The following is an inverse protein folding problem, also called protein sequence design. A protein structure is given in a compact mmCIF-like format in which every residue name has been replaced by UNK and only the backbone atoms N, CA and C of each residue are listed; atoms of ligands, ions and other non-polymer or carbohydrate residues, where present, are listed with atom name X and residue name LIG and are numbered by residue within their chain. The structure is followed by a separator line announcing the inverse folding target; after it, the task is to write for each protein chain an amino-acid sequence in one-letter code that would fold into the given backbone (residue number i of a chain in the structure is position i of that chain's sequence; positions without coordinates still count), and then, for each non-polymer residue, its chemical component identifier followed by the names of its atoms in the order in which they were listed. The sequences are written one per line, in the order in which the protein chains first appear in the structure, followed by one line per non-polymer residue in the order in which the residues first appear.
data_IF_972386135563
#
_entry.id   IF_972386135563
#
_cell.length_a   1.000
_cell.length_b   1.000
_cell.length_c   1.000
_cell.angle_alpha   90.00
_cell.angle_beta   90.00
_cell.angle_gamma   90.00
#
_symmetry.space_group_name_H-M   'P 1'
#
loop_
_entity.id
_entity.type
_entity.pdbx_description
1 polymer ?
#
# COMPACT_ATOMS: atom_id res chain seq x y z
N UNK A 1 -2.61 -12.98 -13.32
CA UNK A 1 -2.29 -12.14 -14.26
C UNK A 1 -3.16 -11.79 -15.64
N UNK A 2 -3.78 -10.90 -15.82
CA UNK A 2 -5.13 -10.69 -16.72
C UNK A 2 -4.29 -10.04 -17.69
N UNK A 3 -4.89 -10.32 -19.11
CA UNK A 3 -4.64 -9.57 -20.41
C UNK A 3 -4.97 -8.12 -20.33
N UNK A 4 -4.21 -6.87 -20.86
CA UNK A 4 -5.06 -5.94 -20.37
C UNK A 4 -6.06 -5.44 -21.54
N UNK A 5 -7.10 -4.71 -20.79
CA UNK A 5 -8.72 -4.80 -21.69
C UNK A 5 -8.28 -3.85 -22.95
N UNK A 6 -9.31 -4.43 -24.37
CA UNK A 6 -8.82 -3.94 -25.37
C UNK A 6 -8.98 -2.45 -25.42
N UNK A 7 -9.75 -2.47 -24.90
CA UNK A 7 -10.29 -0.30 -24.82
C UNK A 7 -10.08 0.14 -23.41
N UNK A 8 -9.47 1.39 -23.37
CA UNK A 8 -9.72 2.33 -22.01
C UNK A 8 -10.86 2.12 -20.98
N UNK A 9 -10.82 2.16 -20.27
CA UNK A 9 -12.24 2.60 -18.55
C UNK A 9 -12.96 3.45 -19.34
N UNK A 10 -14.57 2.75 -19.66
CA UNK A 10 -14.87 4.22 -20.21
C UNK A 10 -15.19 5.33 -19.65
N UNK A 11 -14.78 5.66 -18.37
CA UNK A 11 -14.86 7.01 -17.54
C UNK A 11 -12.95 8.18 -18.05
N UNK A 12 -12.25 6.90 -18.63
CA UNK A 12 -11.12 7.58 -19.55
C UNK A 12 -11.45 8.52 -20.90
N UNK A 13 -12.48 7.60 -21.69
CA UNK A 13 -12.82 7.53 -23.11
C UNK A 13 -13.27 9.05 -22.98
N UNK A 14 -14.35 9.50 -22.03
CA UNK A 14 -14.90 10.88 -22.16
C UNK A 14 -13.88 11.61 -21.66
N UNK A 15 -12.69 11.49 -21.71
CA UNK A 15 -11.32 12.81 -21.09
C UNK A 15 -10.65 12.80 -22.76
N UNK A 16 -11.27 11.73 -23.90
CA UNK A 16 -10.22 12.05 -25.24
C UNK A 16 -9.69 12.88 -25.51
N UNK A 17 -10.32 14.50 -25.72
CA UNK A 17 -10.26 16.03 -25.88
C UNK A 17 -9.13 16.59 -25.27
N UNK A 18 -8.92 16.12 -23.71
CA UNK A 18 -8.35 16.77 -23.18
C UNK A 18 -6.78 16.11 -23.00
N UNK A 19 -7.09 14.86 -23.25
CA UNK A 19 -5.77 14.09 -23.02
C UNK A 19 -5.59 13.38 -24.50
N UNK A 20 -5.57 13.88 -25.74
CA UNK A 20 -5.59 12.57 -27.05
C UNK A 20 -4.32 11.91 -26.78
N UNK A 21 -3.60 11.72 -26.51
CA UNK A 21 -2.38 10.68 -26.99
C UNK A 21 -2.81 9.92 -25.59
N UNK A 22 -3.58 9.74 -24.57
CA UNK A 22 -3.72 8.40 -23.47
C UNK A 22 -4.05 7.59 -24.24
N UNK A 23 -5.14 7.20 -25.53
CA UNK A 23 -5.30 6.10 -26.19
C UNK A 23 -4.31 5.40 -26.89
N UNK A 24 -3.75 6.44 -27.55
CA UNK A 24 -2.09 6.05 -28.24
C UNK A 24 -1.25 5.53 -27.41
N UNK A 25 -0.93 5.59 -26.07
CA UNK A 25 -0.11 5.13 -25.14
C UNK A 25 -0.34 3.69 -24.72
N UNK A 26 -1.84 3.77 -24.41
CA UNK A 26 -2.29 2.87 -24.50
C UNK A 26 -2.47 1.50 -25.20
N UNK A 27 -2.80 2.19 -26.23
CA UNK A 27 -2.54 1.07 -27.80
C UNK A 27 -1.06 0.77 -28.08
N UNK A 28 0.14 1.46 -27.48
CA UNK A 28 1.10 1.51 -27.51
C UNK A 28 1.37 0.24 -26.28
N UNK A 29 1.02 -0.31 -25.35
CA UNK A 29 1.34 -0.80 -24.34
C UNK A 29 0.05 -2.24 -24.87
N UNK A 30 -0.81 -1.85 -25.89
CA UNK A 30 -1.68 -3.61 -26.29
C UNK A 30 -0.65 -4.04 -27.79
N UNK A 31 0.12 -3.41 -28.12
CA UNK A 31 1.02 -3.99 -29.27
C UNK A 31 2.00 -4.55 -28.33
N UNK A 32 2.32 -4.31 -27.64
CA UNK A 32 3.81 -4.66 -26.88
C UNK A 32 3.18 -6.24 -26.35
N UNK A 33 1.99 -6.36 -25.47
CA UNK A 33 1.53 -7.07 -25.21
C UNK A 33 1.32 -8.37 -26.02
N UNK A 34 0.80 -8.44 -27.21
CA UNK A 34 0.76 -8.93 -28.19
C UNK A 34 2.02 -9.38 -28.75
N UNK A 35 3.02 -8.55 -29.18
CA UNK A 35 4.69 -9.03 -29.60
C UNK A 35 4.95 -10.16 -28.32
N UNK A 36 5.03 -9.90 -27.68
CA UNK A 36 5.39 -10.89 -26.56
C UNK A 36 4.97 -12.29 -26.24
N UNK A 37 3.65 -11.99 -26.48
CA UNK A 37 3.11 -13.29 -26.57
C UNK A 37 3.23 -14.06 -28.10
N UNK A 38 3.51 -13.16 -28.88
CA UNK A 38 3.91 -14.32 -30.13
C UNK A 38 5.54 -14.87 -30.05
N UNK A 39 5.87 -13.74 -29.41
CA UNK A 39 7.50 -14.34 -29.67
C UNK A 39 7.58 -15.61 -28.49
N UNK A 40 7.12 -16.27 -28.54
CA UNK A 40 6.47 -17.67 -27.98
C UNK A 40 7.73 -18.38 -26.99
N UNK A 41 8.26 -17.71 -26.81
CA UNK A 41 9.99 -18.45 -25.73
C UNK A 41 9.53 -18.53 -24.13
N UNK A 42 9.20 -19.93 -23.67
CA UNK A 42 8.90 -20.15 -22.19
C UNK A 42 9.99 -19.55 -21.27
N UNK A 43 10.94 -19.02 -21.72
CA UNK A 43 12.11 -18.24 -21.18
C UNK A 43 11.80 -17.04 -19.92
N UNK A 44 11.85 -17.19 -19.02
CA UNK A 44 11.79 -16.39 -17.28
C UNK A 44 11.55 -15.20 -18.11
N UNK A 45 12.53 -14.09 -18.68
CA UNK A 45 12.49 -13.14 -19.66
C UNK A 45 11.26 -12.82 -20.23
N UNK A 46 10.64 -13.74 -20.90
CA UNK A 46 9.70 -13.13 -21.73
C UNK A 46 8.30 -13.62 -20.55
N UNK A 47 8.37 -13.73 -19.18
CA UNK A 47 7.19 -13.78 -18.32
C UNK A 47 7.47 -12.03 -17.38
N UNK A 48 8.51 -11.99 -17.38
CA UNK A 48 9.13 -10.10 -16.89
C UNK A 48 8.50 -9.27 -17.50
N UNK A 49 8.85 -9.53 -18.96
CA UNK A 49 8.62 -8.71 -19.93
C UNK A 49 6.83 -8.00 -20.34
N UNK A 50 6.31 -9.55 -19.86
CA UNK A 50 4.67 -9.30 -19.82
C UNK A 50 4.51 -8.58 -18.57
N UNK A 51 4.74 -8.80 -17.66
CA UNK A 51 4.45 -8.19 -16.40
C UNK A 51 5.43 -6.83 -16.60
N UNK A 52 5.91 -5.75 -16.55
CA UNK A 52 6.19 -4.96 -17.16
C UNK A 52 5.47 -3.78 -18.24
N UNK A 53 5.21 -4.82 -19.43
CA UNK A 53 4.28 -4.43 -20.17
C UNK A 53 3.04 -4.55 -19.50
N UNK A 54 1.89 -4.91 -18.51
CA UNK A 54 0.94 -4.89 -18.17
C UNK A 54 0.88 -3.88 -16.71
N UNK A 55 2.00 -3.50 -16.46
CA UNK A 55 2.39 -2.40 -15.26
C UNK A 55 2.03 -0.85 -16.28
N UNK A 56 2.57 -0.84 -17.15
CA UNK A 56 2.48 0.26 -17.77
C UNK A 56 0.74 0.06 -18.48
N UNK A 57 0.08 -0.55 -19.19
CA UNK A 57 -1.24 -0.24 -19.29
C UNK A 57 -2.30 0.05 -17.99
N UNK A 58 -2.03 -1.09 -17.15
CA UNK A 58 -2.52 -0.85 -16.35
C UNK A 58 -2.20 0.75 -15.16
N UNK A 59 -1.49 0.97 -15.11
CA UNK A 59 -1.00 2.49 -14.68
C UNK A 59 -1.82 3.43 -15.50
N UNK A 60 -2.43 3.69 -16.90
CA UNK A 60 -3.04 4.03 -17.40
C UNK A 60 -4.20 3.60 -17.04
N UNK A 61 -4.62 2.87 -17.03
CA UNK A 61 -6.54 2.35 -16.17
C UNK A 61 -6.81 3.07 -15.00
N UNK A 62 -5.62 2.47 -13.92
CA UNK A 62 -6.34 2.33 -12.67
C UNK A 62 -5.10 3.33 -12.23
N UNK A 63 -4.64 4.44 -12.42
CA UNK A 63 -3.72 5.23 -11.95
C UNK A 63 -4.49 6.55 -10.79
N UNK A 64 -3.69 6.67 -9.91
CA UNK A 64 -4.28 7.34 -8.21
C UNK A 64 -5.13 8.48 -8.58
N UNK A 65 -4.91 9.43 -10.01
CA UNK A 65 -5.80 10.34 -10.62
C UNK A 65 -4.64 10.74 -11.54
N UNK A 66 -5.72 11.56 -12.23
CA UNK A 66 -5.71 11.99 -14.04
C UNK A 66 -4.10 12.34 -14.38
N UNK A 67 -3.60 13.27 -13.15
CA UNK A 67 -1.81 13.41 -13.23
C UNK A 67 -0.88 12.69 -13.02
N UNK A 68 -1.00 11.40 -12.46
CA UNK A 68 -0.47 10.21 -12.20
C UNK A 68 -0.71 9.83 -13.99
N UNK A 69 -1.69 9.02 -14.36
CA UNK A 69 -1.84 9.02 -15.84
C UNK A 69 -1.22 9.23 -16.81
N UNK A 70 -1.33 10.79 -16.62
CA UNK A 70 -0.61 11.57 -17.96
C UNK A 70 1.10 11.97 -17.62
N UNK A 71 1.45 11.69 -16.67
CA UNK A 71 2.98 11.60 -16.05
C UNK A 71 3.09 9.60 -16.83
N UNK A 72 2.74 8.73 -16.70
CA UNK A 72 2.87 8.02 -17.55
C UNK A 72 2.68 7.94 -18.85
N UNK A 73 1.46 8.16 -19.40
CA UNK A 73 1.84 8.18 -20.76
C UNK A 73 2.44 9.29 -21.38
N UNK A 74 3.08 9.88 -20.91
CA UNK A 74 3.94 10.78 -22.01
C UNK A 74 5.11 9.97 -21.32
N UNK A 75 5.74 9.41 -20.40
CA UNK A 75 7.19 8.54 -20.79
C UNK A 75 6.97 7.70 -21.43
N UNK A 76 5.42 6.98 -21.84
CA UNK A 76 5.63 5.75 -22.84
C UNK A 76 5.77 6.48 -24.24
N UNK A 77 4.82 7.33 -24.42
CA UNK A 77 5.32 7.92 -25.86
C UNK A 77 6.66 8.56 -26.24
N UNK A 78 7.72 8.76 -25.46
CA UNK A 78 8.68 9.35 -25.18
C UNK A 78 10.06 8.35 -25.54
N UNK A 79 9.67 6.76 -25.03
CA UNK A 79 10.08 5.58 -25.14
C UNK A 79 9.88 5.30 -26.88
N UNK A 80 11.88 5.03 -27.46
CA UNK A 80 12.25 4.80 -28.32
C UNK A 80 11.75 3.57 -29.90
N UNK A 81 11.57 2.69 -28.23
CA UNK A 81 11.60 1.34 -28.99
C UNK A 81 11.00 0.58 -28.07
N UNK A 82 10.98 -1.08 -28.13
CA UNK A 82 10.39 -2.11 -27.26
C UNK A 82 11.19 -2.52 -25.97
N UNK A 83 12.13 -2.16 -26.07
CA UNK A 83 13.64 -2.40 -24.39
C UNK A 83 13.13 -0.93 -23.79
N UNK A 84 13.23 0.47 -23.85
CA UNK A 84 12.96 1.39 -23.61
C UNK A 84 11.47 1.49 -22.33
N UNK A 85 10.37 0.74 -23.46
CA UNK A 85 8.89 0.44 -22.36
C UNK A 85 9.20 -0.22 -21.77
N UNK A 86 10.07 -2.07 -21.68
CA UNK A 86 10.25 -2.62 -20.76
C UNK A 86 11.31 -1.92 -19.77
N UNK A 87 11.76 -1.08 -20.13
CA UNK A 87 13.02 -0.65 -19.10
C UNK A 87 11.99 0.55 -18.43
N UNK A 88 10.78 1.00 -18.73
CA UNK A 88 9.78 2.31 -18.14
C UNK A 88 9.16 1.15 -17.10
N UNK A 89 8.78 -0.41 -17.61
CA UNK A 89 7.61 -1.08 -16.95
C UNK A 89 8.53 -1.21 -15.94
N UNK A 90 9.84 -1.88 -15.66
CA UNK A 90 10.57 -2.62 -14.71
C UNK A 90 10.93 -1.30 -13.65
N UNK A 91 11.10 -0.14 -13.99
CA UNK A 91 11.48 1.04 -13.35
C UNK A 91 9.96 1.82 -12.33
N UNK A 92 9.05 1.12 -12.81
CA UNK A 92 7.54 1.31 -12.11
C UNK A 92 7.28 -0.29 -11.28
N UNK A 93 7.72 -1.04 -11.98
CA UNK A 93 8.29 -2.63 -10.61
C UNK A 93 8.86 -2.26 -9.75
N UNK A 94 9.90 -2.06 -10.00
CA UNK A 94 11.23 -1.77 -8.86
C UNK A 94 10.89 -0.60 -7.83
N UNK A 95 10.61 0.33 -8.25
CA UNK A 95 10.20 1.76 -7.27
C UNK A 95 8.81 2.42 -7.00
N UNK A 96 7.70 1.77 -7.52
CA UNK A 96 6.21 1.45 -7.05
C UNK A 96 5.88 0.57 -6.32
N UNK A 97 5.52 -0.89 -7.21
CA UNK A 97 4.98 -1.92 -6.97
C UNK A 97 5.63 -2.96 -5.53
N UNK A 98 6.94 -2.47 -6.02
CA UNK A 98 7.81 -3.50 -4.76
C UNK A 98 7.99 -2.41 -3.40
N UNK A 99 7.97 -0.56 -3.43
CA UNK A 99 7.98 0.07 -2.46
C UNK A 99 6.69 -0.45 -1.40
N UNK A 100 5.43 -0.57 -2.43
CA UNK A 100 4.05 -1.16 -1.46
C UNK A 100 4.00 -2.38 -0.60
N UNK A 101 5.10 -3.19 -1.29
CA UNK A 101 5.17 -4.42 -0.91
C UNK A 101 6.30 -4.89 -0.12
N UNK A 102 7.42 -4.17 -0.08
CA UNK A 102 8.24 -4.22 1.25
C UNK A 102 7.44 -4.85 2.19
N UNK A 103 7.69 -5.84 2.87
CA UNK A 103 7.08 -6.47 4.24
C UNK A 103 7.16 -5.53 4.85
N UNK A 104 6.09 -4.89 5.75
CA UNK A 104 5.80 -4.11 6.71
C UNK A 104 5.96 -5.30 7.80
N UNK A 105 7.10 -5.56 8.37
CA UNK A 105 7.09 -5.91 9.63
C UNK A 105 6.06 -6.10 10.48
N UNK A 106 5.80 -7.03 11.30
CA UNK A 106 4.50 -6.94 12.70
C UNK A 106 5.49 -5.68 13.49
N UNK A 107 4.72 -4.88 13.60
CA UNK A 107 4.02 -3.62 14.23
C UNK A 107 4.51 -4.11 15.96
N UNK A 108 6.03 -3.48 16.24
CA UNK A 108 6.22 -3.38 17.63
C UNK A 108 4.99 -3.62 18.85
N UNK A 109 4.84 -4.64 19.25
CA UNK A 109 4.15 -4.45 20.42
C UNK A 109 4.54 -3.30 21.06
N UNK A 110 3.60 -2.06 21.50
CA UNK A 110 4.26 -1.38 22.74
C UNK A 110 4.82 -1.38 23.85
N UNK A 111 5.49 -1.47 24.33
CA UNK A 111 6.38 -1.65 25.81
C UNK A 111 5.12 -1.69 26.41
N UNK A 112 4.71 -2.98 27.29
CA UNK A 112 4.12 -3.00 28.63
C UNK A 112 4.60 -2.72 29.81
N UNK A 113 4.69 -1.06 29.80
CA UNK A 113 5.46 -0.44 30.94
C UNK A 113 4.72 -0.61 32.23
N UNK A 114 4.88 -1.78 33.06
CA UNK A 114 4.06 -1.54 34.48
C UNK A 114 4.16 -0.50 35.08
N UNK A 115 4.23 0.74 34.36
CA UNK A 115 4.42 2.10 35.36
C UNK A 115 3.16 2.66 34.52
N UNK A 116 2.46 2.24 33.58
CA UNK A 116 1.05 2.92 32.60
C UNK A 116 0.07 2.83 33.89
N UNK A 117 -0.54 4.19 34.28
CA UNK A 117 -1.27 3.73 35.50
C UNK A 117 -2.20 3.06 34.58
N UNK A 118 -3.28 2.68 35.31
CA UNK A 118 -4.75 1.86 34.72
C UNK A 118 -5.56 3.62 34.56
N UNK A 119 -6.57 4.02 33.52
CA UNK A 119 -7.10 4.93 33.17
C UNK A 119 -8.15 4.46 33.33
N UNK A 120 -9.01 5.17 34.23
CA UNK A 120 -9.96 4.26 34.84
C UNK A 120 -11.50 4.55 33.64
N UNK A 121 -11.15 5.86 32.97
CA UNK A 121 -11.79 6.78 32.00
C UNK A 121 -11.28 6.74 30.29
N UNK A 122 -12.17 6.30 29.46
CA UNK A 122 -11.65 7.21 28.11
C UNK A 122 -10.72 8.61 27.96
N UNK A 123 -11.35 9.64 28.74
CA UNK A 123 -11.21 10.79 29.33
C UNK A 123 -9.68 10.80 29.46
N UNK A 124 -9.04 9.93 30.32
CA UNK A 124 -8.07 10.02 30.97
C UNK A 124 -6.75 9.03 29.71
N UNK A 125 -7.14 8.50 29.00
CA UNK A 125 -6.85 7.18 28.25
C UNK A 125 -6.32 8.38 26.61
N UNK A 126 -7.43 9.19 26.43
CA UNK A 126 -7.15 10.72 25.07
C UNK A 126 -6.07 11.35 25.81
N UNK A 127 -6.41 12.03 26.95
CA UNK A 127 -4.88 12.95 27.56
C UNK A 127 -3.77 12.24 27.54
N UNK A 128 -3.38 10.96 27.86
CA UNK A 128 -2.40 10.57 27.71
C UNK A 128 -1.35 10.36 26.73
N UNK A 129 -2.35 10.25 25.58
CA UNK A 129 -2.20 10.35 24.35
C UNK A 129 -2.39 11.27 23.53
N UNK A 130 -2.68 12.84 23.48
CA UNK A 130 -2.66 14.35 23.29
C UNK A 130 -0.98 14.77 23.53
N UNK A 131 -0.70 14.75 24.26
CA UNK A 131 0.34 15.28 25.12
C UNK A 131 1.43 15.85 23.90
N UNK A 132 2.14 14.95 22.59
CA UNK A 132 3.02 14.91 21.99
C UNK A 132 3.20 14.89 20.54
N UNK A 133 3.44 15.04 19.66
CA UNK A 133 3.29 14.46 18.04
C UNK A 133 3.92 13.64 17.93
N UNK A 134 3.85 12.17 17.11
CA UNK A 134 3.96 11.09 16.61
C UNK A 134 5.65 11.20 16.87
N UNK A 135 6.70 11.43 17.11
CA UNK A 135 7.87 10.69 16.96
C UNK A 135 8.08 9.77 16.60
N UNK A 136 7.58 8.49 16.59
CA UNK A 136 7.37 7.16 16.34
C UNK A 136 6.77 5.92 16.51
N UNK A 137 7.00 5.21 16.29
CA UNK A 137 5.80 3.79 16.18
C UNK A 137 4.55 3.97 17.24
N UNK A 138 5.23 3.73 18.54
CA UNK A 138 4.54 3.75 19.70
C UNK A 138 3.59 4.54 19.47
N UNK A 139 4.21 5.85 19.50
CA UNK A 139 3.00 7.17 19.74
C UNK A 139 2.04 7.03 18.14
N UNK A 140 2.54 7.17 17.41
CA UNK A 140 1.39 6.72 16.49
C UNK A 140 0.63 5.69 16.64
N UNK A 141 0.48 4.69 17.09
CA UNK A 141 -0.31 3.52 17.28
C UNK A 141 -1.17 4.18 18.54
N UNK A 142 -0.59 4.41 19.50
CA UNK A 142 -1.83 5.16 20.41
C UNK A 142 -2.64 6.11 20.11
N UNK A 143 -2.21 7.74 19.11
CA UNK A 143 -2.99 8.22 18.88
C UNK A 143 -4.05 7.50 17.77
N UNK A 144 -3.39 6.50 16.97
CA UNK A 144 -4.67 5.91 16.13
C UNK A 144 -5.26 5.14 17.03
N UNK A 145 -5.26 4.76 17.91
CA UNK A 145 -6.51 3.93 18.81
C UNK A 145 -7.19 4.89 19.24
N UNK A 146 -6.90 6.02 19.52
CA UNK A 146 -7.45 7.05 20.26
C UNK A 146 -8.77 7.53 18.88
N UNK A 147 -8.22 7.62 18.17
CA UNK A 147 -8.66 8.84 16.89
C UNK A 147 -9.66 7.30 16.43
N UNK A 148 -9.53 6.14 16.06
CA UNK A 148 -9.68 5.28 15.48
C UNK A 148 -11.40 4.81 17.14
N UNK A 149 -11.13 4.82 18.11
CA UNK A 149 -12.25 4.47 19.12
C UNK A 149 -12.08 3.29 19.64
N UNK A 150 -10.80 2.96 19.94
CA UNK A 150 -10.13 1.80 19.77
C UNK A 150 -10.89 0.25 19.45
N UNK A 151 -10.74 0.77 17.92
CA UNK A 151 -10.99 -0.13 17.43
C UNK A 151 -10.35 -0.27 15.98
N UNK A 152 -10.65 -1.76 15.28
CA UNK A 152 -9.71 -1.71 14.12
C UNK A 152 -10.88 -1.28 13.03
N UNK A 153 -10.75 -0.53 12.71
CA UNK A 153 -11.54 0.79 11.12
C UNK A 153 -11.88 0.09 10.78
N UNK A 154 -11.90 -1.51 9.98
CA UNK A 154 -12.26 -2.38 9.03
C UNK A 154 -13.38 -3.31 10.31
N UNK A 155 -13.49 -3.96 10.93
CA UNK A 155 -14.14 -5.12 11.95
C UNK A 155 -15.04 -4.05 12.33
N UNK A 156 -14.29 -2.78 13.47
CA UNK A 156 -15.02 -2.50 14.45
C UNK A 156 -14.77 -3.38 16.06
N UNK A 157 -13.77 -4.01 15.47
CA UNK A 157 -13.56 -4.96 16.84
C UNK A 157 -12.54 -4.18 17.58
N UNK A 158 -12.71 -4.22 19.27
CA UNK A 158 -12.47 -3.48 20.12
C UNK A 158 -11.12 -4.22 20.35
N UNK A 159 -9.89 -3.10 20.41
CA UNK A 159 -8.17 -3.24 20.96
C UNK A 159 -8.39 -3.94 22.62
N UNK A 160 -8.25 -5.51 22.80
CA UNK A 160 -8.01 -6.07 24.00
C UNK A 160 -7.06 -5.26 24.96
N UNK A 161 -6.15 -4.92 24.50
CA UNK A 161 -5.60 -4.44 25.61
C UNK A 161 -5.89 -2.90 26.21
N UNK A 162 -6.61 -1.92 25.54
CA UNK A 162 -7.30 -0.87 25.55
C UNK A 162 -8.51 -1.61 26.80
N UNK A 163 -9.44 -2.42 26.24
CA UNK A 163 -10.29 -2.98 26.66
C UNK A 163 -10.35 -3.47 28.32
N UNK A 164 -8.81 -4.43 28.26
CA UNK A 164 -8.40 -4.55 29.51
C UNK A 164 -8.23 -3.37 30.54
N UNK A 165 -7.70 -2.19 30.65
CA UNK A 165 -7.10 -1.33 30.59
C UNK A 165 -8.33 0.13 31.14
N UNK A 166 -9.39 0.11 30.75
CA UNK A 166 -11.01 0.54 31.00
C UNK A 166 -11.87 0.11 31.24
N UNK A 167 -12.54 -0.02 32.12
CA UNK A 167 -13.87 -0.82 32.47
C UNK A 167 -15.19 0.20 31.65
N UNK A 168 -14.80 1.79 31.22
CA UNK A 168 -15.92 2.12 30.40
C UNK A 168 -15.58 1.82 28.72
N UNK A 169 -14.69 1.27 28.38
CA UNK A 169 -14.80 0.21 27.38
C UNK A 169 -15.09 -1.06 27.11
N UNK A 170 -14.78 -1.60 28.27
CA UNK A 170 -15.26 -2.97 28.69
C UNK A 170 -17.11 -3.24 28.55
N UNK A 171 -17.41 -2.24 29.55
CA UNK A 171 -18.94 -1.77 29.53
C UNK A 171 -19.41 -1.61 27.87
N UNK A 172 -18.68 -0.58 27.00
CA UNK A 172 -19.16 -0.57 25.73
C UNK A 172 -19.11 -1.90 25.23
N UNK A 173 -17.95 -2.30 24.87
CA UNK A 173 -17.90 -3.85 24.03
C UNK A 173 -18.99 -4.90 24.14
N UNK A 174 -18.94 -5.23 25.57
CA UNK A 174 -20.03 -6.09 26.05
C UNK A 174 -21.19 -5.45 26.15
N UNK A 175 -21.56 -3.77 25.76
CA UNK A 175 -22.98 -3.41 25.61
C UNK A 175 -23.44 -3.51 23.68
N UNK A 176 -22.44 -3.60 23.58
CA UNK A 176 -22.70 -3.52 21.69
C UNK A 176 -22.38 -5.28 21.30
N UNK A 177 -21.98 -5.86 21.93
CA UNK A 177 -21.55 -7.46 21.32
C UNK A 177 -20.56 -7.26 20.24
N UNK A 178 -19.55 -6.54 20.24
CA UNK A 178 -18.46 -6.67 19.55
C UNK A 178 -17.18 -7.43 19.86
N UNK A 179 -16.71 -8.27 19.22
CA UNK A 179 -15.17 -8.96 19.12
C UNK A 179 -14.42 -8.15 19.63
N UNK A 180 -13.14 -8.24 20.52
CA UNK A 180 -12.17 -8.38 20.95
C UNK A 180 -10.74 -8.68 20.10
N UNK A 181 -10.03 -8.24 19.86
CA UNK A 181 -9.00 -8.24 19.06
C UNK A 181 -7.33 -7.54 19.67
N UNK A 182 -6.24 -8.17 19.45
CA UNK A 182 -4.92 -7.58 19.79
C UNK A 182 -4.96 -6.80 17.87
N UNK A 183 -4.94 -5.36 18.48
CA UNK A 183 -4.60 -4.28 17.05
C UNK A 183 -3.35 -3.65 16.52
N UNK A 184 -3.12 -3.15 16.03
CA UNK A 184 -1.85 -3.18 15.02
C UNK A 184 -2.05 -2.12 14.40
N UNK A 185 -0.98 -1.11 13.82
CA UNK A 185 -0.60 0.26 13.87
C UNK A 185 -0.61 0.19 12.18
N UNK A 186 -1.30 0.09 11.40
CA UNK A 186 -1.26 -0.17 9.98
C UNK A 186 -1.00 0.74 9.11
N UNK A 187 0.21 1.62 8.37
CA UNK A 187 0.76 2.24 7.74
C UNK A 187 0.25 2.12 6.40
N UNK A 188 -0.30 3.61 5.66
CA UNK A 188 -0.59 3.11 4.53
C UNK A 188 0.48 3.03 3.40
N UNK A 189 1.77 4.01 3.69
CA UNK A 189 2.60 3.71 2.94
C UNK A 189 3.91 3.49 3.93
N UNK A 190 4.48 2.44 3.44
CA UNK A 190 5.62 1.45 4.29
C UNK A 190 6.34 2.39 4.69
N UNK A 191 6.86 2.16 6.06
CA UNK A 191 8.20 2.82 6.36
C UNK A 191 9.02 2.73 5.49
N UNK A 192 9.76 1.41 4.74
CA UNK A 192 10.50 0.91 3.47
C UNK A 192 10.49 1.94 2.34
N UNK A 193 9.16 3.17 2.49
CA UNK A 193 9.60 4.24 1.51
C UNK A 193 10.78 4.87 1.68
N UNK A 194 11.34 4.93 3.59
CA UNK A 194 11.98 5.86 3.88
C UNK A 194 13.71 5.43 3.48
N UNK A 195 13.28 3.99 3.42
CA UNK A 195 14.86 3.15 4.24
C UNK A 195 15.40 2.57 2.55
N UNK A 196 15.00 2.71 1.96
CA UNK A 196 15.62 2.35 0.71
C UNK A 196 16.77 3.74 0.07
N UNK A 197 17.69 3.71 0.62
CA UNK A 197 18.42 4.90 0.50
C UNK A 197 19.27 5.48 -1.17
N UNK A 198 19.23 3.85 -1.26
CA UNK A 198 19.91 3.95 -2.80
C UNK A 198 18.90 4.68 -3.85
N UNK A 199 17.79 4.26 -3.67
CA UNK A 199 16.40 4.06 -4.69
C UNK A 199 15.58 5.24 -4.25
N UNK A 200 15.59 5.51 -2.83
CA UNK A 200 14.53 6.55 -2.10
C UNK A 200 14.42 7.50 -3.28
N UNK A 201 15.04 8.28 -3.72
CA UNK A 201 14.90 9.35 -4.84
C UNK A 201 14.06 8.94 -6.10
N UNK A 202 13.68 7.79 -6.47
CA UNK A 202 12.76 7.18 -7.42
C UNK A 202 11.54 6.78 -7.23
N UNK A 203 11.90 6.10 -5.71
CA UNK A 203 10.69 5.98 -4.87
C UNK A 203 9.82 7.73 -4.81
N UNK A 204 9.86 8.08 -4.17
CA UNK A 204 10.08 9.63 -3.99
C UNK A 204 9.48 10.43 -5.47
N UNK A 205 10.21 10.21 -6.01
CA UNK A 205 9.57 10.76 -7.45
C UNK A 205 8.53 10.55 -8.08
N UNK A 206 8.33 9.15 -7.93
CA UNK A 206 7.19 8.37 -8.62
C UNK A 206 5.50 9.00 -7.34
N UNK A 207 6.53 8.69 -6.78
CA UNK A 207 5.23 8.59 -5.21
C UNK A 207 4.59 10.82 -5.56
N UNK A 208 5.83 11.30 -5.57
CA UNK A 208 5.41 12.62 -5.90
C UNK A 208 4.58 13.07 -7.30
N UNK A 209 4.65 12.48 -8.02
CA UNK A 209 4.08 12.31 -9.25
C UNK A 209 2.81 11.94 -9.19
N UNK A 210 2.10 10.77 -8.78
CA UNK A 210 1.24 10.21 -8.38
C UNK A 210 0.10 10.61 -7.16
N UNK A 211 0.77 11.38 -6.73
CA UNK A 211 -0.04 12.20 -5.30
C UNK A 211 -0.46 13.46 -5.67
N UNK A 212 -1.40 14.00 -5.26
CA UNK A 212 -2.61 15.16 -5.95
C UNK A 212 -1.73 16.29 -4.83
N UNK A 213 -0.94 15.68 -3.87
CA UNK A 213 -0.42 16.70 -3.08
C UNK A 213 1.00 17.65 -4.06
N UNK A 214 1.80 18.60 -4.18
CA UNK A 214 3.00 18.49 -4.73
C UNK A 214 4.03 18.17 -4.16
N UNK A 215 4.30 18.07 -2.72
CA UNK A 215 5.46 17.25 -2.33
C UNK A 215 5.20 16.54 -1.28
N UNK A 216 4.81 15.49 -1.64
CA UNK A 216 4.49 13.99 -0.45
C UNK A 216 6.26 13.95 0.20
N UNK A 217 6.83 13.38 -0.33
CA UNK A 217 7.94 13.75 0.51
C UNK A 217 8.54 14.32 1.45
N UNK A 218 8.10 15.52 1.53
CA UNK A 218 8.06 16.40 2.67
C UNK A 218 7.21 16.19 3.82
N UNK A 219 6.11 15.60 3.41
CA UNK A 219 4.96 14.97 4.14
C UNK A 219 4.99 13.95 4.72
N UNK A 220 5.91 12.95 4.67
CA UNK A 220 6.26 11.46 4.83
C UNK A 220 7.89 11.43 5.20
N UNK A 221 8.67 11.82 4.73
CA UNK A 221 10.00 11.72 4.85
C UNK A 221 10.65 11.45 6.83
N UNK A 222 11.52 10.65 7.31
CA UNK A 222 11.59 10.40 7.95
C UNK A 222 10.67 10.20 9.37
N UNK A 223 10.82 10.80 10.59
CA UNK A 223 9.85 10.52 11.48
C UNK A 223 8.09 10.84 11.34
N UNK A 224 8.06 11.34 10.14
CA UNK A 224 6.89 12.30 9.54
C UNK A 224 5.85 11.12 9.00
N UNK A 225 6.74 9.47 8.46
CA UNK A 225 6.21 8.65 8.07
C UNK A 225 5.10 8.23 9.30
N UNK A 226 5.04 8.45 10.44
CA UNK A 226 4.87 8.12 11.31
C UNK A 226 3.44 8.65 11.48
N UNK A 227 2.86 10.34 10.86
CA UNK A 227 1.75 11.02 10.56
C UNK A 227 0.41 9.91 11.02
N UNK A 228 -0.32 10.80 11.38
CA UNK A 228 -1.51 9.77 11.77
C UNK A 228 -2.40 9.52 9.99
N UNK A 229 -2.52 10.82 9.43
CA UNK A 229 -3.50 10.55 8.23
C UNK A 229 -2.46 9.39 7.59
N UNK A 230 -1.01 9.22 8.17
CA UNK A 230 -0.61 7.73 6.74
C UNK A 230 -0.92 6.26 7.92
N UNK A 231 -1.40 6.44 8.68
CA UNK A 231 -1.42 4.90 10.25
C UNK A 231 -2.84 5.22 10.36
N UNK A 232 -3.14 4.36 10.20
CA UNK A 232 -5.00 3.32 10.78
C UNK A 232 -4.76 2.03 11.81
N UNK A 233 -5.60 1.91 12.63
CA UNK A 233 -5.97 1.02 13.30
C UNK A 233 -6.36 -0.31 12.61
N UNK A 234 -5.60 -1.66 12.56
CA UNK A 234 -6.02 -2.76 12.25
C UNK A 234 -6.29 -4.29 13.02
N UNK A 235 -6.85 -4.71 13.10
CA UNK A 235 -6.53 -6.36 13.29
C UNK A 235 -5.66 -7.00 12.66
N UNK A 236 -5.00 -7.80 13.39
CA UNK A 236 -4.16 -8.74 12.39
C UNK A 236 -3.93 -9.62 10.74
N UNK A 237 -5.59 -9.80 10.53
CA UNK A 237 -5.65 -10.69 9.64
C UNK A 237 -6.24 -9.18 8.19
N UNK A 238 -6.73 -8.27 8.85
CA UNK A 238 -7.12 -7.13 7.86
C UNK A 238 -5.51 -6.47 7.49
N UNK A 239 -4.62 -6.19 8.80
CA UNK A 239 -3.41 -5.84 8.35
C UNK A 239 -2.28 -6.11 7.56
N UNK A 240 -2.66 -7.60 7.59
CA UNK A 240 -1.86 -8.58 6.78
C UNK A 240 -2.63 -8.51 5.63
N UNK A 241 -3.54 -8.70 4.92
CA UNK A 241 -4.39 -8.43 3.64
C UNK A 241 -4.26 -7.04 3.13
N UNK A 242 -4.43 -6.16 4.30
CA UNK A 242 -3.88 -4.83 3.84
C UNK A 242 -2.76 -4.75 3.21
N UNK A 243 -1.70 -5.09 3.58
CA UNK A 243 -0.53 -4.72 3.27
C UNK A 243 -0.01 -5.58 2.11
N UNK A 244 -0.43 -7.31 2.27
CA UNK A 244 -0.52 -7.67 0.95
C UNK A 244 -0.75 -7.08 -0.45
N UNK A 245 -1.18 -6.19 0.05
CA UNK A 245 -2.30 -5.38 -1.66
C UNK A 245 -3.63 -6.11 -1.82
N UNK A 246 -3.87 -7.17 -0.85
CA UNK A 246 -5.55 -8.15 -1.15
C UNK A 246 -6.32 -7.42 -0.65
N UNK A 247 -6.41 -6.33 0.17
CA UNK A 247 -7.90 -5.32 -0.17
C UNK A 247 -7.10 -3.90 -0.02
N UNK A 248 -7.99 -2.77 -0.50
CA UNK A 248 -7.68 -1.83 -0.41
C UNK A 248 -9.02 -0.68 -0.62
N UNK A 249 -9.06 0.36 0.33
CA UNK A 249 -10.17 1.35 0.32
C UNK A 249 -9.54 2.21 -1.11
N UNK A 250 -11.54 2.37 -1.89
CA UNK A 250 -11.87 2.97 -2.92
C UNK A 250 -12.49 4.68 -2.31
N UNK A 251 -12.45 5.67 -2.75
CA UNK A 251 -12.94 6.87 -2.56
C UNK A 251 -14.45 6.55 -2.81
N UNK A 252 -15.63 6.99 -2.04
CA UNK A 252 -16.90 7.04 -2.36
C UNK A 252 -17.06 8.65 -2.88
N UNK A 253 -18.59 9.29 -3.13
CA UNK A 253 -19.01 10.33 -3.17
C UNK A 253 -19.37 10.91 -1.70
N UNK A 254 -19.19 10.14 -0.65
CA UNK A 254 -19.56 10.54 0.77
C UNK A 254 -17.80 11.01 1.61
N UNK A 255 -17.31 12.07 2.01
CA UNK A 255 -16.45 12.51 2.34
C UNK A 255 -16.09 11.29 3.97
N UNK A 256 -14.77 10.89 3.43
CA UNK A 256 -13.83 9.44 4.57
C UNK A 256 -15.00 8.70 4.67
N UNK A 257 -16.06 8.15 3.72
CA UNK A 257 -16.18 6.66 3.27
C UNK A 257 -15.67 5.88 2.36
N UNK A 258 -15.35 5.36 2.43
CA UNK A 258 -14.83 4.21 1.14
C UNK A 258 -15.01 3.16 0.75
N UNK A 259 -15.36 2.58 0.04
CA UNK A 259 -15.84 1.51 -0.73
C UNK A 259 -14.13 0.05 -0.26
N UNK A 260 -14.72 -0.64 0.44
CA UNK A 260 -13.78 -1.53 0.69
C UNK A 260 -13.41 -2.83 -0.48
N UNK A 261 -12.72 -2.60 -1.49
CA UNK A 261 -12.41 -3.97 -2.55
C UNK A 261 -10.93 -4.46 -1.80
N UNK A 262 -10.74 -5.65 -2.54
CA UNK A 262 -10.21 -6.27 -2.59
C UNK A 262 -9.93 -7.46 -4.15
N UNK A 263 -8.74 -7.84 -3.92
CA UNK A 263 -8.21 -9.05 -5.14
C UNK A 263 -9.17 -9.88 -5.70
N UNK A 264 -9.65 -10.69 -4.46
CA UNK A 264 -11.21 -11.35 -4.74
C UNK A 264 -12.36 -11.42 -3.53
N UNK A 265 -13.09 -11.71 -3.99
CA UNK A 265 -14.05 -11.49 -2.95
C UNK A 265 -13.81 -12.78 -1.85
N UNK A 266 -13.14 -13.56 -1.71
CA UNK A 266 -12.63 -14.32 -0.33
C UNK A 266 -12.36 -13.82 0.41
N UNK A 267 -11.42 -12.18 0.03
CA UNK A 267 -10.62 -11.44 1.38
C UNK A 267 -11.65 -10.50 1.60
N UNK A 268 -12.93 -9.97 1.16
CA UNK A 268 -13.77 -9.51 1.40
C UNK A 268 -15.08 -10.01 2.04
N UNK A 269 -14.91 -11.43 2.31
CA UNK A 269 -16.22 -12.34 3.21
C UNK A 269 -15.75 -11.70 4.50
N UNK A 270 -16.81 -11.43 5.23
CA UNK A 270 -17.27 -10.54 6.33
C UNK A 270 -16.39 -9.85 7.13
N UNK A 271 -16.34 -8.52 5.62
CA UNK A 271 -15.76 -7.40 6.15
C UNK A 271 -17.06 -6.54 5.36
N UNK A 272 -17.10 -5.70 5.93
CA UNK A 272 -18.28 -4.55 5.47
C UNK A 272 -17.73 -4.23 4.02
N UNK A 273 -18.88 -3.77 3.40
CA UNK A 273 -18.69 -2.92 2.00
C UNK A 273 -18.17 -1.91 2.07
N UNK A 274 -18.29 -1.13 3.08
CA UNK A 274 -18.17 0.16 2.86
C UNK A 274 -17.43 0.63 4.82
N UNK A 275 -16.63 1.42 4.52
CA UNK A 275 -16.19 1.79 5.92
C UNK A 275 -15.84 3.31 6.14
N UNK A 276 -15.68 4.13 6.85
CA UNK A 276 -16.34 5.35 7.34
C UNK A 276 -15.00 5.54 8.27
N UNK A 277 -14.21 6.64 7.89
CA UNK A 277 -12.88 7.12 8.98
C UNK A 277 -13.57 8.33 9.63
N UNK A 278 -13.73 8.49 11.14
CA UNK A 278 -14.17 9.20 12.07
C UNK A 278 -13.45 9.59 12.90
N UNK A 279 -13.30 10.68 13.25
CA UNK A 279 -12.17 11.59 14.44
C UNK A 279 -13.03 12.11 15.24
N UNK A 280 -12.61 12.18 16.37
CA UNK A 280 -12.99 13.51 17.77
C UNK A 280 -12.71 14.57 17.34
N UNK A 281 -11.51 14.90 17.09
CA UNK A 281 -10.77 16.05 16.70
C UNK A 281 -9.96 16.01 15.21
N UNK A 282 -10.73 16.60 14.06
CA UNK A 282 -9.61 16.68 12.51
C UNK A 282 -8.54 17.09 12.75
N UNK A 283 -8.12 17.99 13.73
CA UNK A 283 -6.80 18.95 13.81
C UNK A 283 -5.70 18.22 14.40
N UNK A 284 -6.56 17.64 15.89
CA UNK A 284 -4.91 16.39 16.24
C UNK A 284 -5.11 15.49 15.88
N UNK A 285 -6.49 14.64 15.68
CA UNK A 285 -6.78 13.22 15.46
C UNK A 285 -6.82 13.09 13.73
N UNK A 286 -6.06 13.72 12.79
CA UNK A 286 -6.86 13.29 11.34
C UNK A 286 -7.14 12.08 10.95
N UNK A 287 -8.13 11.78 10.14
CA UNK A 287 -8.35 10.57 9.55
C UNK A 287 -7.57 10.64 8.45
N UNK A 288 -6.79 9.18 8.14
CA UNK A 288 -6.42 8.49 6.92
C UNK A 288 -6.67 9.57 5.72
N UNK A 289 -5.76 9.61 5.28
CA UNK A 289 -5.52 10.70 3.98
C UNK A 289 -5.97 10.15 2.68
N UNK A 290 -7.01 10.37 2.13
CA UNK A 290 -7.83 9.66 0.45
C UNK A 290 -6.67 9.56 -0.36
N UNK A 291 -5.43 10.47 -0.75
CA UNK A 291 -4.51 10.89 -1.44
C UNK A 291 -3.05 9.75 -1.23
N UNK A 292 -3.18 9.09 0.14
CA UNK A 292 -2.51 7.69 0.59
C UNK A 292 -3.53 6.27 0.03
N UNK A 293 -4.31 6.81 0.48
CA UNK A 293 -4.88 5.53 0.09
C UNK A 293 -5.70 5.04 -1.59
N UNK A 294 -5.32 6.27 -1.83
CA UNK A 294 -5.45 6.26 -3.56
C UNK A 294 -4.12 5.87 -4.68
N UNK A 295 -3.12 6.35 -3.72
CA UNK A 295 -1.85 5.66 -3.88
C UNK A 295 -1.94 3.84 -3.86
N UNK A 296 -2.22 3.84 -2.72
CA UNK A 296 -2.11 2.23 -2.18
C UNK A 296 -3.26 1.50 -3.02
N UNK A 297 -4.34 2.16 -3.18
CA UNK A 297 -5.47 1.59 -4.20
C UNK A 297 -5.07 1.62 -5.52
N UNK A 298 -4.32 1.76 -6.13
CA UNK A 298 -3.78 2.11 -7.82
C UNK A 298 -2.27 1.11 -8.23
N UNK A 299 -1.90 0.84 -6.56
CA UNK A 299 -0.50 0.55 -6.58
C UNK A 299 -1.07 -1.06 -6.63
N UNK A 300 -2.06 -1.70 -5.39
CA UNK A 300 -2.85 -2.97 -5.48
C UNK A 300 -3.35 -3.41 -6.78
N UNK A 301 -4.44 -2.60 -7.65
CA UNK A 301 -4.52 -2.59 -8.90
C UNK A 301 -3.50 -3.41 -9.59
N UNK A 302 -2.37 -2.30 -9.84
CA UNK A 302 -1.79 -2.72 -10.78
C UNK A 302 -0.71 -4.01 -10.67
N UNK A 303 -0.24 -3.94 -9.51
CA UNK A 303 -0.01 -5.22 -8.81
C UNK A 303 -0.30 -6.88 -9.09
N UNK A 304 -1.55 -6.47 -9.25
CA UNK A 304 -2.41 -8.37 -9.42
C UNK A 304 -2.42 -8.34 -10.83
N UNK A 305 -3.42 -7.27 -11.13
CA UNK A 305 -3.66 -7.35 -13.09
C UNK A 305 -2.55 -7.47 -13.84
N UNK A 306 -1.08 -6.52 -13.37
CA UNK A 306 0.01 -7.58 -13.96
C UNK A 306 0.49 -8.83 -13.74
N UNK A 307 0.49 -9.14 -12.61
CA UNK A 307 0.96 -10.23 -12.23
C UNK A 307 2.11 -9.98 -11.34
N UNK A 308 2.44 -8.86 -11.15
CA UNK A 308 3.73 -8.28 -10.26
C UNK A 308 4.04 -9.25 -8.93
N UNK A 309 2.27 -8.73 -8.51
CA UNK A 309 1.95 -9.26 -7.09
C UNK A 309 2.48 -11.30 -7.10
N UNK A 310 1.82 -11.98 -7.88
CA UNK A 310 2.50 -13.54 -7.83
C UNK A 310 3.89 -13.55 -8.17
N UNK A 311 4.56 -12.47 -8.91
CA UNK A 311 5.87 -12.94 -9.16
C UNK A 311 6.50 -12.50 -7.95
N UNK A 312 6.69 -11.32 -7.42
CA UNK A 312 6.84 -11.12 -6.01
C UNK A 312 7.30 -12.31 -5.32
N UNK A 313 5.42 -12.68 -4.71
CA UNK A 313 5.48 -14.10 -3.85
C UNK A 313 6.18 -15.49 -4.50
N UNK A 314 6.67 -15.70 -5.74
CA UNK A 314 7.18 -16.49 -5.93
C UNK A 314 8.88 -16.52 -5.87
N UNK A 315 9.65 -15.31 -5.96
CA UNK A 315 10.80 -14.85 -6.04
C UNK A 315 11.02 -14.90 -4.20
N UNK A 316 9.95 -14.62 -4.01
CA UNK A 316 10.13 -15.02 -2.32
C UNK A 316 10.31 -16.09 -2.02
N UNK A 317 9.40 -16.74 -2.37
CA UNK A 317 9.06 -18.62 -1.68
C UNK A 317 10.84 -18.83 -2.44
N UNK A 318 11.33 -19.00 -3.74
CA UNK A 318 12.18 -19.28 -4.02
C UNK A 318 13.60 -18.91 -3.37
N UNK A 319 13.43 -17.80 -3.02
CA UNK A 319 14.40 -17.57 -2.02
C UNK A 319 14.73 -18.63 -0.58
N UNK A 320 13.56 -18.44 0.15
CA UNK A 320 13.17 -19.29 1.10
C UNK A 320 13.67 -20.75 0.80
N UNK A 321 13.34 -21.33 0.23
CA UNK A 321 14.17 -22.39 -0.20
C UNK A 321 14.96 -23.16 -0.96
N UNK A 322 15.85 -21.80 -1.26
CA UNK A 322 17.23 -22.05 -1.84
C UNK A 322 18.43 -22.06 -0.31
N UNK A 323 18.98 -23.30 -0.61
CA UNK A 323 20.09 -23.72 0.34
C UNK A 323 21.23 -22.85 -0.04
N UNK A 324 21.89 -22.73 -1.29
CA UNK A 324 23.03 -21.98 -1.59
C UNK A 324 22.75 -21.46 -3.09
N UNK A 325 23.49 -20.09 -3.19
CA UNK A 325 23.55 -19.59 -4.46
C UNK A 325 24.12 -20.48 -5.97
N UNK A 326 23.89 -20.54 -6.55
CA UNK A 326 24.64 -21.35 -7.98
C UNK A 326 26.01 -20.59 -8.46
N UNK A 327 26.64 -20.91 -8.97
CA UNK A 327 27.89 -20.47 -9.34
C UNK A 327 28.15 -19.93 -10.75
N UNK A 328 26.83 -20.21 -11.56
CA UNK A 328 26.47 -19.94 -12.79
C UNK A 328 26.13 -18.71 -12.71
N UNK A 329 25.51 -17.96 -11.93
CA UNK A 329 25.37 -16.45 -12.01
C UNK A 329 23.78 -16.44 -12.32
N UNK A 330 23.04 -17.55 -12.46
CA UNK A 330 21.23 -17.71 -12.24
C UNK A 330 20.51 -17.47 -11.52
N UNK A 331 21.26 -17.24 -10.25
CA UNK A 331 20.83 -16.99 -8.77
C UNK A 331 21.09 -15.30 -8.49
N UNK A 332 22.09 -14.54 -9.68
CA UNK A 332 21.94 -13.09 -9.53
C UNK A 332 20.73 -11.96 -9.24
N UNK A 333 20.09 -12.12 -10.10
CA UNK A 333 18.86 -11.71 -9.99
C UNK A 333 17.72 -12.24 -8.88
N UNK A 334 17.76 -13.31 -8.46
CA UNK A 334 17.21 -13.41 -6.96
C UNK A 334 17.74 -12.63 -6.19
N UNK A 335 19.12 -12.35 -5.70
CA UNK A 335 20.01 -12.01 -5.24
C UNK A 335 19.54 -10.26 -4.82
N UNK A 336 20.04 -9.84 -6.38
CA UNK A 336 19.44 -8.14 -6.79
C UNK A 336 18.19 -8.15 -5.81
N UNK A 337 17.00 -8.76 -5.83
CA UNK A 337 15.69 -9.15 -5.07
C UNK A 337 15.79 -9.07 -4.08
N UNK A 338 16.49 -9.64 -3.82
CA UNK A 338 16.53 -10.40 -2.11
C UNK A 338 17.08 -9.21 -1.28
N UNK A 339 18.20 -8.71 -2.18
CA UNK A 339 18.82 -7.54 -1.23
C UNK A 339 17.85 -6.23 -1.30
N UNK A 340 16.92 -5.87 -2.54
CA UNK A 340 16.05 -4.82 -2.35
C UNK A 340 14.74 -5.21 -1.40
N UNK A 341 14.32 -6.50 -0.99
CA UNK A 341 13.49 -6.90 -0.23
C UNK A 341 14.00 -6.95 1.43
N UNK A 342 15.11 -7.20 1.71
CA UNK A 342 15.95 -7.14 2.93
C UNK A 342 16.38 -6.01 2.82
N UNK A 343 16.98 -4.77 2.22
CA UNK A 343 17.32 -3.51 2.88
C UNK A 343 15.90 -2.65 3.26
N UNK A 344 14.85 -3.40 3.01
CA UNK A 344 13.35 -2.90 3.71
C UNK A 344 13.23 -3.21 4.96
N UNK A 345 14.27 -4.69 5.53
CA UNK A 345 13.58 -4.55 7.17
C UNK A 345 13.85 -4.04 7.90
N UNK A 346 13.28 -3.18 8.79
CA UNK A 346 13.59 -2.83 9.74
C UNK A 346 14.45 -3.59 10.84
N UNK A 347 15.47 -3.15 11.46
CA UNK A 347 16.52 -4.34 12.44
C UNK A 347 15.17 -4.37 13.51
N UNK A 348 14.83 -5.89 13.72
CA UNK A 348 14.32 -5.98 15.07
C UNK A 348 15.04 -5.74 16.22
N UNK A 349 15.06 -4.98 16.99
CA UNK A 349 15.48 -4.68 17.86
C UNK A 349 15.05 -5.55 18.92
N UNK A 350 15.79 -7.01 19.72
CA UNK A 350 15.60 -7.81 21.00
C UNK A 350 15.64 -7.43 22.15
#
# INVERSE_FOLDING_TARGET
MSKLPRELPEDLQCHSEQFPHLNSAYQICLRLEEEIEADASPAQNSKEQMIFCRILGYLLCYGPNIGARVAVYKQIISCKDKKALVQLGKMYFDHYVRAFRSNKGPTPTPSNHASRPSLDTMADMIKDCLEEAPQGHSTAKNKALVRDGFRCVVTGAYDFISVMRSEELAGRARSEGVNLTYTECAHILSESTNLNTANSDKVWSIMNTFSSRKNLSDDLNGAKIHRLENVMTLEPSVHRSFDALEIWFIVTKTKNKYKLEGRSDLYLRQLPNDVTFTTIDPELLPVPSPDYLALHAACAKVAHLSGAAEYINKVLRDLEEMPVLSEDGSSARLLEDALLHASSRSPVWV
#
